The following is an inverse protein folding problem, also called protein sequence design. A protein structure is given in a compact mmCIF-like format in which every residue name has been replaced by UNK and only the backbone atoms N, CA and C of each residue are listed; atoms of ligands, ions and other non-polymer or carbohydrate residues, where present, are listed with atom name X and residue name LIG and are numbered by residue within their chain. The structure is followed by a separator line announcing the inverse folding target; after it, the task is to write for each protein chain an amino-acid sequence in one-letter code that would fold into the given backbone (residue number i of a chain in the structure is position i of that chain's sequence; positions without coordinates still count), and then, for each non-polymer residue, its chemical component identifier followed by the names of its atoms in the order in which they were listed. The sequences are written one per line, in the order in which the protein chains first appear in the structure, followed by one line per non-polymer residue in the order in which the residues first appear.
data_IF_141979627051
#
_entry.id   IF_141979627051
#
_cell.length_a   1.000
_cell.length_b   1.000
_cell.length_c   1.000
_cell.angle_alpha   90.00
_cell.angle_beta   90.00
_cell.angle_gamma   90.00
#
_symmetry.space_group_name_H-M   'P 1'
#
loop_
_entity.id
_entity.type
_entity.pdbx_description
1 polymer ?
#
# COMPACT_ATOMS: atom_id res chain seq x y z
N UNK A 1 -18.67 14.17 15.42
CA UNK A 1 -18.34 13.22 14.16
C UNK A 1 -19.25 11.54 14.88
N UNK A 2 -20.48 11.76 14.89
CA UNK A 2 -21.33 10.35 15.26
C UNK A 2 -20.34 9.22 15.24
N UNK A 3 -20.59 7.83 16.33
CA UNK A 3 -19.70 6.99 15.99
C UNK A 3 -19.46 6.15 14.92
N UNK A 4 -21.01 6.21 13.85
CA UNK A 4 -20.91 6.01 12.55
C UNK A 4 -20.08 6.79 11.38
N UNK A 5 -20.01 8.02 11.50
CA UNK A 5 -19.25 8.74 10.51
C UNK A 5 -17.74 8.08 11.05
N UNK A 6 -16.99 7.94 12.09
CA UNK A 6 -15.80 7.32 12.31
C UNK A 6 -15.45 6.14 11.44
N UNK A 7 -16.64 4.81 11.39
CA UNK A 7 -16.60 3.79 11.24
C UNK A 7 -16.50 3.97 9.84
N UNK A 8 -17.03 4.73 8.75
CA UNK A 8 -17.20 4.94 8.25
C UNK A 8 -15.51 5.31 7.28
N UNK A 9 -15.20 6.44 7.90
CA UNK A 9 -13.72 6.73 7.31
C UNK A 9 -12.90 5.73 7.79
N UNK A 10 -13.05 5.20 8.45
CA UNK A 10 -11.74 4.17 8.98
C UNK A 10 -12.10 2.95 7.81
N UNK A 11 -13.32 2.64 7.98
CA UNK A 11 -12.96 1.81 6.77
C UNK A 11 -12.92 2.31 5.52
N UNK A 12 -12.77 3.32 5.13
CA UNK A 12 -12.51 3.82 3.74
C UNK A 12 -11.29 3.98 3.73
N UNK A 13 -10.55 4.58 4.99
CA UNK A 13 -8.90 4.61 4.56
C UNK A 13 -8.51 3.44 4.42
N UNK A 14 -8.89 2.40 5.50
CA UNK A 14 -8.07 1.17 5.23
C UNK A 14 -8.41 0.07 3.76
N UNK A 15 -8.98 0.45 3.14
CA UNK A 15 -9.09 0.28 1.93
C UNK A 15 -8.34 0.08 1.00
N UNK A 16 -7.83 -1.44 0.42
CA UNK A 16 -6.69 -1.42 -0.75
C UNK A 16 -6.94 -1.12 -1.84
N UNK A 17 -5.92 -0.33 -2.38
CA UNK A 17 -5.87 0.48 -3.82
C UNK A 17 -6.63 -0.66 -4.94
N UNK A 18 -8.12 -0.08 -5.55
CA UNK A 18 -8.46 -0.35 -6.73
C UNK A 18 -9.79 -1.08 -6.03
N UNK A 19 -10.28 -1.46 -4.88
CA UNK A 19 -11.42 -1.75 -4.20
C UNK A 19 -12.65 -0.87 -3.60
N UNK A 20 -11.63 0.16 -3.75
CA UNK A 20 -13.11 1.69 -3.04
C UNK A 20 -14.16 1.06 -4.16
N UNK A 21 -14.38 0.99 -5.07
CA UNK A 21 -16.01 1.34 -5.89
C UNK A 21 -16.53 0.24 -4.90
N UNK A 22 -16.20 -1.31 -4.75
CA UNK A 22 -16.80 -2.69 -4.14
C UNK A 22 -17.08 -2.07 -2.39
N UNK A 23 -16.14 -1.18 -1.51
CA UNK A 23 -16.47 -0.98 -0.63
C UNK A 23 -17.82 -0.04 -0.74
N UNK A 24 -17.56 1.01 -1.04
CA UNK A 24 -18.76 2.15 -1.34
C UNK A 24 -20.40 1.32 -1.35
N UNK A 25 -20.43 0.39 -2.23
CA UNK A 25 -21.40 -0.21 -3.00
C UNK A 25 -21.62 -1.21 -1.25
N UNK A 26 -20.89 -1.51 -1.06
CA UNK A 26 -21.28 -2.42 0.55
C UNK A 26 -21.56 -1.99 1.16
N UNK A 27 -21.06 -0.85 1.61
CA UNK A 27 -21.57 0.25 2.72
C UNK A 27 -22.61 1.08 2.57
N UNK A 28 -23.18 1.13 1.30
CA UNK A 28 -24.59 1.86 1.11
C UNK A 28 -25.85 0.83 1.34
N UNK A 29 -25.20 -0.64 1.14
CA UNK A 29 -25.97 -2.06 1.40
C UNK A 29 -26.62 -1.92 2.98
N UNK A 30 -25.14 -1.95 3.75
CA UNK A 30 -25.13 -2.05 5.01
C UNK A 30 -26.03 -1.25 5.55
N UNK A 31 -26.08 0.43 5.42
CA UNK A 31 -26.16 1.72 5.69
C UNK A 31 -27.61 1.72 5.33
N UNK A 32 -28.62 1.77 6.11
CA UNK A 32 -29.86 2.10 5.65
C UNK A 32 -30.52 3.55 5.59
N UNK A 33 -28.99 4.44 5.03
CA UNK A 33 -29.47 5.88 5.24
C UNK A 33 -28.92 6.40 4.35
N UNK A 34 -28.68 8.09 3.87
CA UNK A 34 -27.70 8.37 3.09
C UNK A 34 -26.53 8.87 3.91
N UNK A 35 -25.14 8.38 3.30
CA UNK A 35 -24.24 8.67 3.91
C UNK A 35 -23.17 9.05 2.66
N UNK A 36 -23.74 9.85 1.62
CA UNK A 36 -23.03 10.56 0.65
C UNK A 36 -21.95 11.62 1.11
N UNK A 37 -22.19 12.43 2.32
CA UNK A 37 -21.82 13.75 2.84
C UNK A 37 -20.08 13.03 3.32
N UNK A 38 -20.88 11.95 4.04
CA UNK A 38 -19.85 11.51 4.67
C UNK A 38 -18.56 10.40 4.30
N UNK A 39 -19.49 10.03 3.10
CA UNK A 39 -18.48 9.06 2.08
C UNK A 39 -17.67 10.22 1.30
N UNK A 40 -18.03 11.12 1.19
CA UNK A 40 -17.33 12.69 0.37
C UNK A 40 -16.25 12.94 0.82
N UNK A 41 -15.94 13.55 2.68
CA UNK A 41 -15.20 13.55 3.27
C UNK A 41 -14.12 12.34 3.06
N UNK A 42 -14.33 10.90 3.50
CA UNK A 42 -13.63 9.98 3.69
C UNK A 42 -13.11 9.50 2.20
N UNK A 43 -13.64 9.94 1.06
CA UNK A 43 -12.90 9.14 -0.22
C UNK A 43 -11.93 10.26 0.10
N UNK A 44 -12.00 11.90 -0.03
CA UNK A 44 -11.12 12.55 -0.29
C UNK A 44 -9.78 12.76 0.20
N UNK A 45 -9.60 12.21 1.55
CA UNK A 45 -8.61 12.06 3.05
C UNK A 45 -8.01 10.70 1.82
N UNK A 46 -8.74 9.34 1.43
CA UNK A 46 -8.28 8.85 0.73
C UNK A 46 -7.33 9.20 -0.66
N UNK A 47 -7.81 9.63 -1.36
CA UNK A 47 -7.54 9.92 -2.57
C UNK A 47 -6.44 10.24 -2.07
N UNK A 48 -6.43 11.12 -1.32
CA UNK A 48 -4.84 12.23 -1.25
C UNK A 48 -3.67 11.20 -0.71
N UNK A 49 -4.09 10.17 0.07
CA UNK A 49 -3.28 9.32 0.84
C UNK A 49 -2.76 8.43 0.19
N UNK A 50 -3.82 7.87 -1.01
CA UNK A 50 -3.31 6.96 -1.69
C UNK A 50 -2.44 7.61 -2.95
N UNK A 51 -2.45 8.69 -3.31
CA UNK A 51 -1.82 9.40 -4.91
C UNK A 51 -2.93 8.84 -5.75
N UNK A 52 -4.26 8.97 -5.43
CA UNK A 52 -5.02 8.49 -6.48
C UNK A 52 -4.88 9.66 -7.85
N UNK A 53 -4.90 8.80 -9.24
CA UNK A 53 -4.80 9.47 -10.03
C UNK A 53 -6.01 9.88 -10.95
N UNK A 54 -6.02 11.13 -11.66
CA UNK A 54 -7.35 11.09 -12.28
C UNK A 54 -6.48 12.29 -14.05
N UNK A 55 -7.48 11.49 -14.27
CA UNK A 55 -7.13 12.06 -15.89
C UNK A 55 -7.55 13.85 -16.17
N UNK A 56 -6.62 14.88 -16.54
CA UNK A 56 -7.00 15.93 -16.90
C UNK A 56 -6.23 16.20 -18.10
N UNK A 57 -7.06 16.57 -19.64
CA UNK A 57 -6.96 16.65 -20.50
C UNK A 57 -6.05 15.43 -21.20
N UNK A 58 -6.56 14.26 -20.68
CA UNK A 58 -5.74 13.05 -21.24
C UNK A 58 -4.26 12.75 -20.86
N UNK A 59 -4.28 13.90 -19.67
CA UNK A 59 -2.82 13.17 -18.73
C UNK A 59 -2.79 13.02 -17.37
N UNK A 60 -2.57 12.00 -16.87
CA UNK A 60 -2.87 11.24 -15.45
C UNK A 60 -2.06 11.89 -14.54
N UNK A 61 -2.77 12.50 -13.68
CA UNK A 61 -1.94 13.52 -12.59
C UNK A 61 -2.20 13.36 -11.29
N UNK A 62 -1.41 12.79 -10.19
CA UNK A 62 -1.72 12.53 -9.81
C UNK A 62 -2.28 13.46 -8.11
N UNK A 63 -3.19 13.62 -7.51
CA UNK A 63 -3.70 13.97 -6.44
C UNK A 63 -3.29 13.73 -5.10
N UNK A 64 -2.36 14.99 -4.53
CA UNK A 64 -2.30 14.63 -2.62
C UNK A 64 -2.05 15.84 -2.26
N UNK A 65 -1.67 16.17 -0.82
CA UNK A 65 -1.51 17.42 0.04
C UNK A 65 -0.81 17.85 -0.55
N UNK A 66 0.60 17.61 -1.28
CA UNK A 66 1.81 18.11 -1.74
C UNK A 66 1.11 19.43 -3.03
N UNK A 67 0.18 19.03 -3.72
CA UNK A 67 -0.29 19.69 -4.88
C UNK A 67 -1.21 20.12 -5.03
N UNK A 68 -1.65 20.70 -3.79
CA UNK A 68 -3.05 21.33 -3.19
C UNK A 68 -2.95 22.74 -2.71
N UNK A 69 -3.74 23.85 -3.33
CA UNK A 69 -2.96 25.31 -3.20
C UNK A 69 -4.28 25.50 -2.28
N UNK A 70 -5.39 25.51 -2.10
CA UNK A 70 -7.04 26.30 -1.57
C UNK A 70 -7.49 25.00 -1.42
N UNK A 71 -7.68 24.17 -0.20
CA UNK A 71 -8.19 22.96 0.48
C UNK A 71 -9.24 21.80 -0.92
N UNK A 72 -9.46 22.77 -1.74
CA UNK A 72 -10.24 22.27 -2.71
C UNK A 72 -9.59 22.22 -4.30
N UNK A 73 -8.52 23.33 -4.75
CA UNK A 73 -7.71 23.06 -6.09
C UNK A 73 -6.71 22.39 -5.57
N UNK A 74 -6.28 21.94 -6.86
CA UNK A 74 -4.75 21.10 -7.19
C UNK A 74 -4.34 21.98 -8.13
N UNK A 75 -2.62 21.58 -8.37
CA UNK A 75 -2.12 22.32 -9.31
C UNK A 75 -0.88 21.13 -9.68
N UNK A 76 -0.84 21.33 -11.16
CA UNK A 76 0.33 20.73 -11.80
C UNK A 76 1.06 21.25 -12.32
N UNK A 77 1.96 22.25 -12.11
CA UNK A 77 3.47 22.75 -12.73
C UNK A 77 4.12 22.25 -14.04
N UNK A 78 3.60 21.38 -13.70
CA UNK A 78 4.31 20.05 -15.33
C UNK A 78 3.41 20.27 -16.63
N UNK A 79 2.21 20.44 -16.29
CA UNK A 79 1.04 20.28 -17.58
C UNK A 79 0.56 21.59 -17.29
N UNK A 80 1.17 23.23 -16.22
CA UNK A 80 0.50 24.06 -16.68
C UNK A 80 -1.22 24.15 -16.43
N UNK A 81 -1.32 23.34 -15.45
CA UNK A 81 -2.88 23.61 -14.94
C UNK A 81 -2.92 23.31 -13.46
N UNK A 82 -4.47 24.20 -13.46
CA UNK A 82 -4.69 23.92 -11.67
C UNK A 82 -6.58 23.75 -11.97
N UNK A 83 -7.28 22.39 -10.95
CA UNK A 83 -8.09 22.17 -11.37
C UNK A 83 -8.55 21.79 -9.54
N UNK A 84 -10.05 21.78 -9.89
CA UNK A 84 -10.90 20.95 -8.31
C UNK A 84 -11.49 19.72 -9.18
N UNK A 85 -11.50 18.63 -7.96
CA UNK A 85 -11.63 17.17 -8.45
C UNK A 85 -12.98 16.99 -7.61
N UNK A 86 -13.88 16.53 -8.12
CA UNK A 86 -15.20 15.64 -7.69
C UNK A 86 -14.57 14.33 -7.38
N UNK A 87 -14.09 14.01 -5.92
CA UNK A 87 -13.41 12.52 -5.13
C UNK A 87 -14.44 11.95 -5.32
N UNK A 88 -15.94 11.70 -5.46
CA UNK A 88 -16.53 10.50 -5.94
C UNK A 88 -16.63 10.41 -7.08
N UNK A 89 -16.83 11.23 -8.19
CA UNK A 89 -16.67 10.77 -9.41
C UNK A 89 -15.43 10.77 -10.01
N UNK A 90 -14.43 10.86 -9.36
CA UNK A 90 -12.74 11.04 -9.60
C UNK A 90 -12.11 11.87 -10.93
N UNK A 91 -12.79 13.05 -10.81
CA UNK A 91 -13.20 13.04 -12.65
C UNK A 91 -12.63 15.24 -12.29
N UNK A 92 -11.98 15.47 -12.87
CA UNK A 92 -11.51 16.97 -13.04
C UNK A 92 -12.55 18.10 -13.22
N UNK A 93 -12.56 19.43 -12.19
CA UNK A 93 -13.86 20.43 -12.48
C UNK A 93 -12.91 21.74 -12.68
N UNK A 94 -13.75 22.61 -13.00
CA UNK A 94 -13.07 24.23 -13.23
C UNK A 94 -11.95 24.26 -13.39
N UNK A 95 -10.89 23.65 -14.75
CA UNK A 95 -9.79 23.30 -14.90
C UNK A 95 -9.50 24.97 -15.78
N UNK A 96 -8.14 25.76 -15.19
CA UNK A 96 -7.69 27.01 -15.68
C UNK A 96 -6.18 26.62 -15.97
N UNK A 97 -5.64 27.16 -17.07
CA UNK A 97 -4.13 27.30 -17.32
C UNK A 97 -3.49 27.98 -16.51
N UNK A 98 -2.42 27.78 -15.63
CA UNK A 98 -1.40 28.53 -15.43
C UNK A 98 0.03 28.38 -16.17
N UNK A 99 0.58 29.11 -15.46
CA UNK A 99 2.48 29.04 -16.34
C UNK A 99 2.73 27.44 -15.97
N UNK A 100 3.42 27.15 -17.18
CA UNK A 100 3.98 25.97 -16.74
C UNK A 100 5.55 26.19 -16.51
N UNK A 101 5.63 24.89 -15.15
CA UNK A 101 6.94 24.92 -14.92
C UNK A 101 7.36 23.68 -14.87
N UNK A 102 8.55 23.23 -14.94
CA UNK A 102 9.06 21.89 -15.36
C UNK A 102 9.93 21.93 -14.61
N UNK A 103 10.22 20.91 -13.19
CA UNK A 103 11.43 21.30 -12.76
C UNK A 103 12.26 20.35 -13.58
N UNK A 104 13.73 20.55 -12.70
CA UNK A 104 15.00 19.77 -13.69
C UNK A 104 15.41 18.67 -13.07
N UNK A 105 14.69 18.00 -12.41
CA UNK A 105 14.82 16.30 -11.95
C UNK A 105 13.21 16.01 -13.23
N UNK A 106 12.57 16.41 -13.72
CA UNK A 106 11.62 15.26 -14.73
C UNK A 106 11.87 14.89 -15.53
N UNK A 107 13.45 15.20 -16.53
CA UNK A 107 13.53 14.26 -17.41
C UNK A 107 14.02 12.79 -16.12
N UNK A 108 14.90 12.92 -15.85
CA UNK A 108 15.50 11.93 -15.27
C UNK A 108 14.51 10.71 -14.03
N UNK A 109 13.49 11.63 -13.49
CA UNK A 109 12.95 10.44 -12.69
C UNK A 109 11.48 9.74 -13.55
N UNK A 110 11.08 10.71 -15.03
CA UNK A 110 10.25 9.89 -15.85
C UNK A 110 11.33 8.90 -16.24
N UNK A 111 12.49 8.72 -16.55
CA UNK A 111 13.27 7.62 -17.21
C UNK A 111 13.24 6.41 -16.17
N UNK A 112 13.37 6.97 -14.76
CA UNK A 112 13.64 6.01 -14.22
C UNK A 112 11.74 5.42 -13.84
N UNK A 113 10.98 6.02 -13.71
CA UNK A 113 9.26 5.58 -13.48
C UNK A 113 9.35 4.93 -14.67
N UNK A 114 9.36 5.23 -15.74
CA UNK A 114 9.08 3.97 -16.51
C UNK A 114 10.16 2.72 -16.80
N UNK A 115 11.12 2.84 -16.52
CA UNK A 115 11.86 1.29 -16.04
C UNK A 115 11.72 0.56 -15.20
N UNK A 116 11.53 1.19 -13.93
CA UNK A 116 11.32 0.35 -13.19
C UNK A 116 9.27 -0.07 -12.71
N UNK A 117 9.06 0.66 -13.30
CA UNK A 117 7.22 0.63 -13.19
C UNK A 117 6.60 0.02 -14.23
N UNK A 118 5.50 -0.82 -14.25
CA UNK A 118 5.63 -1.10 -15.86
C UNK A 118 3.92 0.31 -15.67
N UNK A 119 3.61 0.55 -14.68
CA UNK A 119 2.59 1.66 -14.92
C UNK A 119 3.11 2.52 -13.76
N UNK A 120 3.47 3.12 -13.53
CA UNK A 120 4.45 3.66 -13.17
C UNK A 120 3.87 5.67 -13.29
N UNK A 121 3.48 6.45 -12.46
CA UNK A 121 3.26 7.89 -12.23
C UNK A 121 4.32 8.36 -11.27
N UNK A 122 4.32 9.99 -11.57
CA UNK A 122 4.75 11.23 -10.42
C UNK A 122 4.61 12.22 -10.65
N UNK A 123 4.74 12.85 -9.46
CA UNK A 123 4.54 14.30 -9.35
C UNK A 123 5.38 14.72 -8.45
N UNK A 124 5.73 15.98 -9.07
CA UNK A 124 7.08 16.72 -8.19
C UNK A 124 6.26 18.30 -8.06
N UNK A 125 6.22 18.52 -6.80
CA UNK A 125 5.45 20.14 -6.44
C UNK A 125 6.44 20.72 -5.09
N UNK A 126 6.81 21.96 -5.21
CA UNK A 126 7.38 22.32 -4.25
C UNK A 126 8.34 21.27 -3.33
N UNK A 127 9.62 20.76 -4.08
CA UNK A 127 10.60 20.37 -3.61
C UNK A 127 10.67 18.77 -3.08
N UNK A 128 8.91 18.71 -3.03
CA UNK A 128 8.66 16.86 -3.24
C UNK A 128 8.30 16.22 -4.25
N UNK A 129 8.73 15.03 -4.03
CA UNK A 129 8.88 13.86 -5.13
C UNK A 129 7.61 12.95 -4.34
N UNK A 130 6.65 12.43 -5.49
CA UNK A 130 5.86 11.45 -5.25
C UNK A 130 6.28 10.40 -6.21
N UNK A 131 6.05 9.25 -5.80
CA UNK A 131 6.04 8.24 -7.25
C UNK A 131 4.77 7.21 -6.46
N UNK A 132 4.25 6.81 -7.58
CA UNK A 132 2.79 6.10 -7.43
C UNK A 132 3.42 4.70 -8.98
N UNK A 133 3.70 3.13 -8.18
CA UNK A 133 3.51 2.27 -8.41
C UNK A 133 2.16 1.87 -8.52
N UNK A 134 1.28 1.32 -9.11
CA UNK A 134 0.00 -0.11 -9.11
C UNK A 134 -0.36 -0.90 -10.15
N UNK A 135 -0.91 -2.22 -9.93
CA UNK A 135 -1.10 -3.01 -10.40
C UNK A 135 -2.59 -3.51 -9.45
N UNK A 136 -3.39 -4.14 -10.26
CA UNK A 136 -4.80 -5.00 -10.03
C UNK A 136 -4.76 -6.08 -10.71
N UNK A 137 -5.55 -6.77 -10.09
CA UNK A 137 -5.98 -8.00 -11.26
C UNK A 137 -7.04 -8.82 -10.67
N UNK A 138 -8.36 -7.78 -10.60
CA UNK A 138 -9.88 -8.91 -9.82
C UNK A 138 -10.25 -9.75 -10.44
N UNK A 139 -9.66 -10.20 -11.40
CA UNK A 139 -9.89 -11.80 -12.00
C UNK A 139 -8.76 -13.06 -11.56
N UNK A 140 -7.97 -12.37 -10.56
CA UNK A 140 -6.68 -13.19 -10.30
C UNK A 140 -7.08 -12.84 -8.70
N UNK A 141 -8.14 -12.10 -7.85
CA UNK A 141 -7.74 -11.59 -7.13
C UNK A 141 -6.69 -11.55 -6.22
N UNK A 142 -6.15 -10.33 -6.63
CA UNK A 142 -5.08 -9.62 -5.98
C UNK A 142 -5.17 -8.05 -6.21
N UNK A 143 -4.60 -7.27 -5.56
CA UNK A 143 -4.02 -5.90 -6.10
C UNK A 143 -3.29 -5.57 -5.26
N UNK A 144 -2.19 -4.75 -5.30
CA UNK A 144 -0.92 -4.20 -5.41
C UNK A 144 -0.51 -3.09 -5.66
N UNK A 145 0.23 -1.86 -4.76
CA UNK A 145 0.61 -1.06 -4.78
C UNK A 145 1.75 -0.78 -4.10
N UNK A 146 2.13 0.75 -4.74
CA UNK A 146 3.42 1.12 -4.44
C UNK A 146 3.91 2.92 -3.99
N UNK A 147 4.05 3.14 -3.10
CA UNK A 147 3.68 4.59 -3.29
C UNK A 147 5.20 5.37 -2.44
N UNK A 148 5.54 6.30 -2.93
CA UNK A 148 6.81 6.71 -2.17
C UNK A 148 7.33 8.24 -2.25
N UNK A 149 7.14 8.96 -1.23
CA UNK A 149 7.20 10.68 -0.82
C UNK A 149 9.14 10.64 -0.60
N UNK A 150 9.66 11.61 -1.58
CA UNK A 150 10.53 12.26 -1.18
C UNK A 150 10.55 13.50 -0.95
N UNK A 151 11.05 14.06 0.11
CA UNK A 151 11.52 15.73 0.64
C UNK A 151 12.73 16.11 -0.06
N UNK A 152 12.92 16.45 -0.93
CA UNK A 152 14.30 17.23 -1.45
C UNK A 152 15.22 17.96 -0.27
N UNK A 153 14.23 18.72 0.38
CA UNK A 153 15.18 19.35 1.39
C UNK A 153 15.38 18.92 2.48
N UNK A 154 14.19 17.93 3.18
CA UNK A 154 15.05 17.61 4.02
C UNK A 154 15.78 16.21 4.12
N UNK A 155 15.61 15.67 2.93
CA UNK A 155 16.68 14.10 2.67
C UNK A 155 15.58 12.92 3.05
N UNK A 156 14.46 13.25 3.49
CA UNK A 156 13.57 12.60 4.01
C UNK A 156 12.21 11.69 3.10
N UNK A 157 11.93 10.57 3.14
CA UNK A 157 11.43 9.94 2.56
C UNK A 157 10.58 8.84 3.27
N UNK A 158 9.68 8.22 2.54
CA UNK A 158 8.83 7.91 2.89
C UNK A 158 7.92 6.79 1.57
N UNK A 159 8.24 5.23 2.03
CA UNK A 159 7.70 4.25 1.21
C UNK A 159 6.56 3.49 1.56
N UNK A 160 5.77 2.80 1.16
CA UNK A 160 4.43 2.44 1.51
C UNK A 160 4.08 1.36 0.70
N UNK A 161 3.96 0.22 0.65
CA UNK A 161 3.75 -0.70 -0.08
C UNK A 161 2.16 -1.49 0.56
N UNK A 162 1.47 -1.54 -0.23
CA UNK A 162 0.59 -2.63 -0.21
C UNK A 162 -0.05 -3.37 -0.67
N UNK A 163 -0.13 -4.45 -0.23
CA UNK A 163 -0.60 -6.23 -1.51
C UNK A 163 -2.23 -6.74 -0.22
N UNK A 164 -2.82 -6.93 -1.92
CA UNK A 164 -3.98 -7.86 -1.01
C UNK A 164 -4.02 -8.45 -2.22
N UNK A 165 -4.57 -10.21 -1.40
CA UNK A 165 -4.92 -11.01 -2.25
C UNK A 165 -6.25 -12.24 -1.43
N UNK A 166 -7.11 -12.14 -2.66
CA UNK A 166 -8.51 -12.62 -1.69
C UNK A 166 -8.78 -13.48 -2.47
N UNK A 167 -8.56 -14.79 -2.49
CA UNK A 167 -9.21 -15.91 -3.28
C UNK A 167 -8.98 -16.99 -2.33
N UNK A 168 -10.15 -17.39 -2.02
CA UNK A 168 -10.47 -18.34 -0.92
C UNK A 168 -10.02 -17.68 0.34
N UNK A 169 -9.45 -16.52 0.78
CA UNK A 169 -9.20 -16.36 1.86
C UNK A 169 -9.04 -14.63 2.27
N UNK A 170 -7.95 -13.97 3.02
CA UNK A 170 -8.09 -12.73 2.98
C UNK A 170 -6.29 -12.59 3.56
N UNK A 171 -5.66 -12.29 2.69
CA UNK A 171 -3.79 -11.88 2.66
C UNK A 171 -3.52 -10.62 2.43
N UNK A 172 -3.08 -9.50 3.16
CA UNK A 172 -2.54 -8.62 2.92
C UNK A 172 -1.51 -8.22 3.77
N UNK A 173 -0.38 -7.83 3.06
CA UNK A 173 1.07 -6.93 2.97
C UNK A 173 0.88 -5.60 3.37
N UNK A 174 1.12 -4.91 4.44
CA UNK A 174 0.96 -4.07 4.55
C UNK A 174 2.79 -3.38 4.92
N UNK A 175 3.50 -2.31 4.69
CA UNK A 175 4.93 -1.83 5.02
C UNK A 175 5.01 -0.51 4.21
N UNK A 176 5.49 0.10 5.94
CA UNK A 176 5.92 0.93 5.55
C UNK A 176 7.12 1.62 6.06
N UNK A 177 8.02 1.90 5.44
CA UNK A 177 9.32 2.24 5.12
C UNK A 177 10.02 3.68 5.28
N UNK A 178 10.57 4.51 6.80
CA UNK A 178 11.36 5.60 6.28
C UNK A 178 12.56 5.50 5.78
N UNK A 179 12.82 6.37 5.04
CA UNK A 179 14.11 6.27 4.52
C UNK A 179 14.46 8.03 4.25
N UNK A 180 15.89 7.95 4.04
CA UNK A 180 16.61 9.05 3.92
C UNK A 180 17.37 9.10 2.29
N UNK A 181 17.52 9.81 1.95
CA UNK A 181 18.30 9.84 0.28
C UNK A 181 19.23 11.47 0.31
N UNK A 182 20.41 11.13 -0.90
CA UNK A 182 21.29 12.16 -0.66
C UNK A 182 20.70 13.37 -1.89
N UNK A 183 20.18 14.41 -1.09
CA UNK A 183 19.63 15.80 -2.15
C UNK A 183 20.95 16.00 -3.09
N UNK A 184 22.00 15.39 -3.34
CA UNK A 184 22.74 16.33 -3.92
C UNK A 184 22.76 15.17 -5.58
N UNK A 185 22.08 13.97 -5.09
CA UNK A 185 22.11 13.33 -6.94
C UNK A 185 20.43 12.09 -6.61
N UNK A 186 19.45 13.12 -6.12
CA UNK A 186 18.10 12.18 -5.43
C UNK A 186 17.60 11.58 -6.30
N UNK A 187 17.42 11.54 -7.31
CA UNK A 187 16.84 10.35 -8.33
C UNK A 187 17.83 8.88 -8.46
N UNK A 188 19.20 9.17 -8.40
CA UNK A 188 19.71 8.24 -8.51
C UNK A 188 19.99 7.48 -7.05
N UNK A 189 19.75 8.43 -5.85
CA UNK A 189 19.49 7.90 -4.26
C UNK A 189 18.29 7.07 -4.10
N UNK A 190 17.30 7.44 -4.66
CA UNK A 190 15.92 7.02 -4.87
C UNK A 190 15.75 5.54 -5.60
N UNK A 191 16.38 5.68 -6.72
CA UNK A 191 16.54 4.00 -7.25
C UNK A 191 17.74 3.28 -6.53
N UNK A 192 19.06 3.75 -5.88
CA UNK A 192 19.50 2.86 -4.53
C UNK A 192 18.49 2.47 -3.40
N UNK A 193 17.95 3.15 -2.89
CA UNK A 193 17.01 2.70 -1.79
C UNK A 193 15.54 2.02 -1.90
N UNK A 194 15.26 2.21 -2.74
CA UNK A 194 13.86 1.63 -3.23
C UNK A 194 14.21 -0.06 -3.45
N UNK A 195 15.54 -0.29 -4.79
CA UNK A 195 15.79 -1.32 -4.93
C UNK A 195 16.65 -2.20 -3.83
N UNK A 196 17.11 -1.14 -2.82
CA UNK A 196 17.22 -1.94 -1.86
C UNK A 196 16.47 -2.35 -0.62
N UNK A 197 14.90 -1.25 -0.70
CA UNK A 197 13.71 -2.37 -0.29
C UNK A 197 13.11 -3.52 -0.46
N UNK A 198 13.19 -3.21 -2.25
CA UNK A 198 12.46 -4.24 -2.59
C UNK A 198 13.32 -5.79 -2.70
N UNK A 199 14.76 -5.88 -2.29
CA UNK A 199 16.06 -6.48 -2.32
C UNK A 199 15.33 -7.48 -0.73
N UNK A 200 15.44 -6.54 0.03
CA UNK A 200 15.11 -6.31 1.54
C UNK A 200 13.92 -7.45 1.81
N UNK A 201 13.04 -6.88 1.28
CA UNK A 201 11.44 -7.77 1.00
C UNK A 201 11.44 -8.88 1.11
N UNK A 202 12.26 -9.28 -0.19
CA UNK A 202 12.59 -10.68 -0.93
C UNK A 202 12.89 -11.28 0.08
N UNK A 203 14.12 -10.89 0.80
CA UNK A 203 15.26 -11.91 1.62
C UNK A 203 14.09 -12.07 2.78
N UNK A 204 13.68 -11.13 3.39
CA UNK A 204 12.52 -11.32 4.48
C UNK A 204 11.05 -12.58 4.27
N UNK A 205 10.90 -11.92 3.24
CA UNK A 205 9.45 -13.17 2.54
C UNK A 205 9.96 -14.52 2.66
N UNK A 206 11.72 -14.63 2.22
CA UNK A 206 12.23 -16.14 2.32
C UNK A 206 12.78 -16.79 3.81
N UNK A 207 13.15 -15.84 4.14
CA UNK A 207 13.20 -16.21 6.23
C UNK A 207 11.74 -16.14 6.85
N UNK A 208 10.62 -15.78 6.22
CA UNK A 208 9.65 -16.15 6.84
C UNK A 208 8.91 -17.18 6.63
N UNK A 209 9.05 -17.87 5.70
CA UNK A 209 8.68 -19.13 4.99
C UNK A 209 9.70 -19.93 5.32
N UNK A 210 10.93 -20.04 5.40
CA UNK A 210 11.44 -20.83 5.59
C UNK A 210 11.55 -21.35 7.51
N UNK A 211 11.96 -19.87 8.15
CA UNK A 211 12.41 -20.10 9.42
C UNK A 211 11.35 -20.12 10.52
N UNK A 212 10.29 -19.33 10.26
CA UNK A 212 9.33 -18.16 11.33
C UNK A 212 8.02 -19.49 11.05
N UNK A 213 7.52 -19.34 9.89
CA UNK A 213 6.12 -20.22 9.90
C UNK A 213 6.49 -21.38 10.35
N UNK A 214 7.61 -22.17 10.29
CA UNK A 214 7.92 -23.59 10.92
C UNK A 214 7.79 -23.51 12.75
N UNK A 215 8.40 -22.62 12.88
CA UNK A 215 7.95 -22.24 14.52
C UNK A 215 6.35 -22.24 15.28
N UNK A 216 5.81 -21.77 14.32
CA UNK A 216 3.89 -21.37 14.47
C UNK A 216 4.04 -23.08 14.79
N UNK A 217 3.60 -23.48 13.33
CA UNK A 217 3.25 -24.50 13.24
C UNK A 217 4.12 -25.59 12.46
N UNK A 218 4.48 -27.13 12.71
CA UNK A 218 5.44 -28.00 12.30
C UNK A 218 4.56 -28.57 11.30
N UNK A 219 4.97 -28.72 9.85
CA UNK A 219 3.86 -29.59 8.93
C UNK A 219 3.76 -30.93 9.77
N UNK A 220 4.95 -31.53 10.23
CA UNK A 220 4.58 -32.68 11.21
C UNK A 220 5.25 -33.13 12.18
N UNK A 221 4.36 -33.67 13.33
CA UNK A 221 5.12 -33.72 14.74
C UNK A 221 6.75 -34.10 14.47
N UNK A 222 6.94 -34.17 15.52
CA UNK A 222 8.47 -34.45 15.90
C UNK A 222 9.11 -35.57 15.56
N UNK A 223 7.70 -36.38 15.34
CA UNK A 223 8.23 -38.05 15.13
C UNK A 223 7.88 -38.02 13.41
N UNK A 224 7.92 -37.21 12.76
CA UNK A 224 8.34 -36.84 11.11
C UNK A 224 6.47 -38.19 10.23
N UNK A 225 5.62 -38.20 10.96
CA UNK A 225 4.84 -39.37 10.81
C UNK A 225 3.59 -38.37 11.26
N UNK A 226 1.88 -38.76 10.40
CA UNK A 226 0.98 -38.25 10.42
C UNK A 226 0.48 -39.02 12.20
N UNK A 227 -0.39 -38.25 12.75
CA UNK A 227 -0.56 -39.03 13.70
C UNK A 227 -1.81 -39.90 13.72
N UNK A 228 -1.00 -40.97 14.60
CA UNK A 228 -2.33 -42.13 14.57
C UNK A 228 -3.24 -41.90 15.93
N UNK A 229 -4.05 -41.57 15.30
CA UNK A 229 -5.41 -41.49 16.47
C UNK A 229 -5.63 -42.36 16.95
N UNK A 230 -6.06 -43.51 16.45
CA UNK A 230 -6.30 -44.85 17.32
C UNK A 230 -5.07 -45.45 18.10
N UNK A 231 -3.60 -45.04 17.85
CA UNK A 231 -2.78 -45.10 19.03
C UNK A 231 -2.68 -43.64 20.43
N UNK A 232 -3.18 -42.97 20.16
CA UNK A 232 -3.23 -41.50 21.12
C UNK A 232 -4.67 -41.43 22.05
N UNK A 233 -5.84 -41.90 21.56
CA UNK A 233 -7.01 -42.01 21.89
C UNK A 233 -6.83 -43.22 23.28
N UNK A 234 -6.39 -43.44 24.35
CA UNK A 234 -6.66 -44.33 25.62
C UNK A 234 -5.68 -45.10 25.94
N UNK A 235 -4.27 -45.26 24.93
CA UNK A 235 -3.56 -46.36 25.47
C UNK A 235 -2.01 -45.39 25.24
N UNK A 236 -1.68 -44.42 25.32
CA UNK A 236 -0.76 -43.45 25.34
C UNK A 236 -0.40 -42.57 26.73
N UNK A 237 0.41 -43.76 27.85
CA UNK A 237 0.73 -43.20 28.93
C UNK A 237 2.18 -42.53 29.03
N UNK A 238 2.04 -41.53 29.60
CA UNK A 238 3.07 -40.24 29.23
C UNK A 238 3.96 -40.05 30.80
N UNK A 239 5.06 -40.80 30.60
CA UNK A 239 6.14 -40.68 32.07
C UNK A 239 6.41 -42.21 32.59
N UNK A 240 6.21 -43.08 31.94
CA UNK A 240 6.67 -44.19 32.06
C UNK A 240 8.17 -44.65 32.13
N UNK A 241 8.63 -43.79 30.51
CA UNK A 241 10.40 -44.21 30.28
C UNK A 241 11.64 -43.66 31.11
N UNK A 242 11.05 -42.55 32.17
CA UNK A 242 12.02 -41.97 32.87
C UNK A 242 12.22 -42.49 33.97
N UNK A 243 11.37 -43.96 34.61
CA UNK A 243 11.41 -44.62 36.01
C UNK A 243 12.64 -46.09 35.90
N UNK A 244 13.19 -45.99 35.19
CA UNK A 244 13.73 -47.42 34.95
C UNK A 244 15.30 -47.07 34.80
N UNK A 245 15.88 -46.13 34.73
CA UNK A 245 17.41 -46.09 35.07
C UNK A 245 18.01 -45.48 35.87
N UNK A 246 17.68 -45.94 37.48
CA UNK A 246 18.52 -45.66 38.65
C UNK A 246 18.00 -46.75 39.54
N UNK A 247 18.85 -47.89 39.37
CA UNK A 247 18.94 -48.92 40.15
C UNK A 247 20.12 -50.32 39.79
N UNK A 248 21.20 -49.85 39.41
CA UNK A 248 21.93 -50.75 39.88
C UNK A 248 23.37 -50.21 40.06
N UNK A 249 23.57 -50.74 41.88
CA UNK A 249 24.54 -50.30 42.65
C UNK A 249 25.63 -51.37 41.86
#
# INVERSE_FOLDING_TARGET
MSSVDKIISDIIKDTPVGELPKVIEDLKLIIDKNINHELSIAIKEYNLTNFTSIDVENNPIIISKYNQDDDEFFIDSKNGVKFKVDHLLLKPQEITKIEQSISKYDSELSKYVIDQYNQGEYLINNDVILIKGHKTSSLNYWTGSWRSKYDLQTGKGEINIDVHYYEDGNVRLQTLQNVEIDISSPISSIKQVETKIQLSLNKQFANLNEAVFKQLRRQLPVTRSKINWGKAIGNYKLGKLTSSSSSSS
#
